data_IF_179443902008
#
_entry.id   IF_179443902008
#
_cell.length_a   1.000
_cell.length_b   1.000
_cell.length_c   1.000
_cell.angle_alpha   90.00
_cell.angle_beta   90.00
_cell.angle_gamma   90.00
#
_symmetry.space_group_name_H-M   'P 1'
#
loop_
_entity.id
_entity.type
_entity.pdbx_description
1 polymer ?
#
# COMPACT_ATOMS: atom_id res chain seq x y z
N UNK A 1 -67.39 40.97 3.08
CA UNK A 1 -67.62 40.29 4.14
C UNK A 1 -66.09 39.25 4.34
N UNK A 2 -65.42 39.64 5.16
CA UNK A 2 -64.02 39.39 5.64
C UNK A 2 -64.10 37.54 5.14
N UNK A 3 -63.23 36.89 5.02
CA UNK A 3 -62.09 37.00 6.00
C UNK A 3 -60.40 36.45 5.27
N UNK A 4 -59.20 36.67 5.60
CA UNK A 4 -58.07 36.45 5.52
C UNK A 4 -57.58 34.74 5.68
N UNK A 5 -56.94 34.07 5.08
CA UNK A 5 -56.23 33.09 5.77
C UNK A 5 -54.47 33.05 5.51
N UNK A 6 -53.59 33.60 5.71
CA UNK A 6 -52.11 33.39 5.90
C UNK A 6 -51.77 31.56 5.88
N UNK A 7 -50.86 31.27 4.85
CA UNK A 7 -50.35 30.33 5.95
C UNK A 7 -48.60 30.02 5.38
N UNK A 8 -47.93 30.82 6.14
CA UNK A 8 -46.22 30.63 6.38
C UNK A 8 -45.62 29.14 5.70
N UNK A 9 -44.85 30.14 5.16
CA UNK A 9 -43.55 29.60 4.56
C UNK A 9 -42.75 28.98 5.43
N UNK A 10 -42.32 27.78 6.16
CA UNK A 10 -41.27 27.67 7.26
C UNK A 10 -40.00 27.34 6.41
N UNK A 11 -38.74 28.58 6.20
CA UNK A 11 -37.60 28.50 5.97
C UNK A 11 -36.42 27.92 6.85
N UNK A 12 -36.53 26.74 6.30
CA UNK A 12 -35.33 25.98 7.39
C UNK A 12 -33.80 25.91 7.18
N UNK A 13 -33.53 27.26 8.06
CA UNK A 13 -31.96 27.40 7.93
C UNK A 13 -31.37 26.28 8.58
N UNK A 14 -30.71 25.46 8.08
CA UNK A 14 -29.88 24.63 8.54
C UNK A 14 -28.52 25.22 8.85
N UNK A 15 -27.97 25.82 10.30
CA UNK A 15 -26.75 26.21 10.61
C UNK A 15 -26.04 24.74 10.77
N UNK A 16 -24.90 25.06 9.42
CA UNK A 16 -24.01 23.81 9.55
C UNK A 16 -22.67 24.71 10.34
N UNK A 17 -23.17 24.09 11.28
CA UNK A 17 -21.82 24.03 12.46
C UNK A 17 -20.59 23.66 11.36
N UNK A 18 -19.51 24.47 10.16
CA UNK A 18 -17.82 24.06 10.02
C UNK A 18 -17.37 24.33 11.31
N UNK A 19 -17.47 23.08 12.36
CA UNK A 19 -16.51 22.55 13.19
C UNK A 19 -14.89 22.83 11.96
N UNK A 20 -13.82 23.61 13.07
CA UNK A 20 -12.28 23.33 12.66
C UNK A 20 -12.14 21.57 12.29
N UNK A 21 -11.93 21.11 10.89
CA UNK A 21 -11.08 20.07 10.24
C UNK A 21 -10.01 19.90 10.86
N UNK A 22 -10.34 19.21 11.93
CA UNK A 22 -8.57 18.91 12.41
C UNK A 22 -8.00 17.84 10.57
N UNK A 23 -7.32 18.54 9.98
CA UNK A 23 -6.52 17.91 9.10
C UNK A 23 -5.48 16.99 9.58
N UNK A 24 -5.89 15.60 9.69
CA UNK A 24 -5.30 14.64 9.68
C UNK A 24 -4.59 14.48 8.66
N UNK A 25 -2.64 14.57 9.41
CA UNK A 25 -2.13 14.20 8.55
C UNK A 25 -1.97 12.80 7.76
N UNK A 26 -3.09 12.11 7.65
CA UNK A 26 -3.17 10.76 6.89
C UNK A 26 -3.95 10.99 5.64
N UNK A 27 -4.31 11.83 5.27
CA UNK A 27 -4.90 12.41 4.35
C UNK A 27 -3.91 12.27 3.24
N UNK A 28 -2.70 12.98 4.05
CA UNK A 28 -1.47 13.28 2.48
C UNK A 28 -0.68 11.78 2.43
N UNK A 29 -0.49 11.54 3.13
CA UNK A 29 0.10 9.60 3.55
C UNK A 29 -0.89 8.80 2.64
N UNK A 30 -1.92 8.49 2.78
CA UNK A 30 -2.96 7.84 2.17
C UNK A 30 -2.61 8.61 0.49
N UNK A 31 -2.58 9.86 0.18
CA UNK A 31 -2.46 10.51 -1.62
C UNK A 31 -1.24 9.87 -1.74
N UNK A 32 -0.05 10.01 -1.47
CA UNK A 32 1.43 9.74 -1.52
C UNK A 32 1.40 8.64 -2.12
N UNK A 33 0.77 7.44 -1.81
CA UNK A 33 0.67 6.04 -1.73
C UNK A 33 -0.36 5.72 -3.32
N UNK A 34 -1.10 6.94 -4.03
CA UNK A 34 -2.07 6.53 -4.97
C UNK A 34 -1.66 5.88 -6.73
N UNK A 35 -0.20 6.83 -6.51
CA UNK A 35 0.52 6.11 -7.60
C UNK A 35 1.83 5.92 -7.30
N UNK A 36 3.05 4.59 -7.30
CA UNK A 36 3.99 4.23 -8.16
C UNK A 36 4.24 3.19 -7.33
N UNK A 37 5.44 2.20 -7.62
CA UNK A 37 5.91 0.91 -7.41
C UNK A 37 5.53 0.55 -6.30
N UNK A 38 5.53 -0.94 -6.11
CA UNK A 38 5.52 -1.77 -4.71
C UNK A 38 6.33 -3.03 -5.02
N UNK A 39 7.66 -3.06 -3.74
CA UNK A 39 8.51 -4.32 -4.01
C UNK A 39 7.95 -4.82 -3.16
N UNK A 40 8.26 -6.80 -2.84
CA UNK A 40 8.24 -7.40 -2.02
C UNK A 40 9.34 -7.87 -1.43
N UNK A 41 10.30 -7.64 -0.79
CA UNK A 41 11.58 -7.89 -0.67
C UNK A 41 11.59 -9.06 0.38
N UNK A 42 13.16 -9.44 0.46
CA UNK A 42 13.47 -10.56 1.73
C UNK A 42 14.88 -9.86 2.26
N UNK A 43 14.79 -9.27 3.04
CA UNK A 43 16.15 -9.09 4.05
C UNK A 43 16.83 -9.44 4.59
N UNK A 44 17.21 -10.54 4.51
CA UNK A 44 18.25 -11.88 5.33
C UNK A 44 17.30 -12.31 6.14
N UNK A 45 16.43 -11.52 7.02
CA UNK A 45 15.80 -12.10 8.76
C UNK A 45 14.61 -11.83 8.18
N UNK A 46 13.73 -10.94 7.42
CA UNK A 46 12.46 -10.19 7.75
C UNK A 46 12.05 -10.37 5.83
N UNK A 47 11.38 -9.89 6.13
CA UNK A 47 10.59 -9.55 4.31
C UNK A 47 9.63 -8.25 5.06
N UNK A 48 9.92 -7.28 4.00
CA UNK A 48 9.24 -5.90 3.39
C UNK A 48 8.44 -6.14 2.63
N UNK A 49 7.25 -5.34 2.58
CA UNK A 49 6.60 -4.60 1.30
C UNK A 49 6.84 -2.82 1.16
N UNK A 50 7.53 -2.50 0.33
CA UNK A 50 8.18 -1.49 0.36
C UNK A 50 7.37 -0.59 -1.01
N UNK A 51 6.94 0.54 -0.52
CA UNK A 51 6.68 1.47 -1.25
C UNK A 51 7.26 2.64 -2.14
N UNK A 52 7.48 2.72 -3.22
CA UNK A 52 8.07 3.07 -4.05
C UNK A 52 7.22 4.86 -4.83
N UNK A 53 7.66 5.90 -4.76
CA UNK A 53 6.81 7.09 -5.39
C UNK A 53 7.58 6.90 -6.93
N UNK A 54 8.63 6.63 -6.75
CA UNK A 54 9.57 6.76 -8.63
C UNK A 54 9.96 4.88 -8.16
N UNK A 55 9.91 4.31 -9.31
CA UNK A 55 9.94 2.95 -9.60
C UNK A 55 11.43 2.94 -10.03
N UNK A 56 11.53 4.25 -10.46
CA UNK A 56 13.41 4.42 -11.52
C UNK A 56 14.10 4.68 -10.50
N UNK A 57 13.61 4.83 -9.17
CA UNK A 57 14.14 5.21 -8.01
C UNK A 57 14.55 4.40 -6.78
N UNK A 58 13.49 3.25 -6.84
CA UNK A 58 13.31 3.09 -5.46
C UNK A 58 14.84 2.19 -4.83
N UNK A 59 16.07 2.36 -5.28
CA UNK A 59 17.28 1.62 -4.74
C UNK A 59 17.99 2.20 -3.45
N UNK A 60 16.82 2.73 -3.01
CA UNK A 60 17.03 3.14 -1.14
C UNK A 60 16.69 2.56 -0.63
N UNK A 61 17.20 2.64 1.04
CA UNK A 61 16.02 2.10 2.08
C UNK A 61 15.09 2.79 2.30
N UNK A 62 13.86 2.65 2.22
CA UNK A 62 12.58 2.99 2.82
C UNK A 62 12.51 4.34 3.56
N UNK A 63 12.14 5.18 3.92
CA UNK A 63 11.61 6.36 4.36
C UNK A 63 10.91 5.82 5.41
N UNK A 64 10.30 6.04 7.40
CA UNK A 64 9.57 6.05 7.78
C UNK A 64 8.08 5.81 7.08
N UNK A 65 7.01 5.09 7.28
CA UNK A 65 5.61 5.05 6.58
C UNK A 65 5.68 4.18 5.67
N UNK A 66 6.98 4.09 4.43
CA UNK A 66 7.29 3.54 3.73
C UNK A 66 7.51 1.98 3.12
N UNK A 67 7.95 1.33 4.43
CA UNK A 67 7.57 0.03 4.16
C UNK A 67 6.86 -0.55 5.61
N UNK A 68 5.93 -1.38 5.14
CA UNK A 68 5.65 -2.08 6.32
C UNK A 68 6.13 -3.78 6.24
N UNK A 69 5.87 -4.69 7.20
CA UNK A 69 6.51 -5.58 7.63
C UNK A 69 5.56 -6.96 8.13
N UNK A 70 5.05 -7.59 6.90
CA UNK A 70 4.21 -8.61 6.79
C UNK A 70 4.53 -10.14 7.47
N UNK A 71 3.40 -10.69 8.56
CA UNK A 71 4.01 -11.58 9.38
C UNK A 71 2.73 -12.66 9.29
N UNK A 72 2.21 -12.92 8.27
CA UNK A 72 0.98 -13.61 8.63
C UNK A 72 1.34 -15.15 7.78
N UNK A 73 2.73 -14.98 6.88
CA UNK A 73 2.84 -16.55 6.20
C UNK A 73 4.13 -16.54 6.36
N UNK A 74 5.16 -16.66 7.83
CA UNK A 74 6.40 -16.69 7.78
C UNK A 74 6.75 -18.31 7.49
N UNK A 75 7.63 -18.54 6.88
CA UNK A 75 8.24 -19.80 6.64
C UNK A 75 8.96 -20.27 7.49
N UNK A 76 10.27 -20.88 7.73
CA UNK A 76 10.90 -21.82 9.06
C UNK A 76 12.04 -20.44 9.12
N UNK A 77 12.19 -19.91 8.35
CA UNK A 77 12.82 -18.63 8.17
C UNK A 77 12.90 -16.93 8.80
N UNK A 78 11.34 -17.49 9.07
CA UNK A 78 11.00 -16.23 9.36
C UNK A 78 10.99 -15.31 8.41
N UNK A 79 10.70 -15.74 6.76
CA UNK A 79 10.42 -15.05 6.02
C UNK A 79 9.27 -15.13 5.70
N UNK A 80 8.82 -14.05 4.62
CA UNK A 80 7.06 -14.37 4.04
C UNK A 80 6.84 -15.07 3.18
N UNK A 81 6.25 -16.15 3.33
CA UNK A 81 6.21 -16.58 1.80
C UNK A 81 4.60 -16.08 0.93
N UNK A 82 5.61 -15.31 -0.17
CA UNK A 82 4.91 -14.76 -1.15
C UNK A 82 3.80 -15.20 -2.17
N UNK A 83 4.10 -16.67 -2.31
CA UNK A 83 3.33 -17.70 -3.43
C UNK A 83 1.92 -18.20 -3.37
N UNK A 84 1.28 -16.98 -2.61
CA UNK A 84 -0.28 -16.82 -2.17
C UNK A 84 -0.80 -16.08 -1.84
N UNK A 85 -1.87 -15.43 -1.29
CA UNK A 85 -2.36 -14.07 -0.91
C UNK A 85 -2.16 -14.02 0.37
N UNK A 86 -2.17 -12.32 0.23
CA UNK A 86 -1.50 -11.91 1.88
C UNK A 86 -1.89 -10.28 1.67
N UNK A 87 -2.10 -9.63 2.58
CA UNK A 87 -1.20 -8.07 3.02
C UNK A 87 -0.68 -7.54 4.05
N UNK A 88 -0.39 -5.95 3.52
CA UNK A 88 0.75 -5.45 4.23
C UNK A 88 0.25 -4.73 4.69
N UNK A 89 -0.06 -3.99 5.86
CA UNK A 89 -0.46 -2.52 6.59
C UNK A 89 0.37 -1.87 6.55
N UNK A 90 0.56 -0.28 6.39
CA UNK A 90 1.83 0.82 6.14
C UNK A 90 1.30 1.43 7.64
N UNK A 91 1.91 1.97 7.81
CA UNK A 91 1.61 2.98 9.20
C UNK A 91 0.99 4.20 8.70
N UNK A 92 0.85 4.84 7.67
CA UNK A 92 0.29 5.98 7.13
C UNK A 92 -1.12 4.89 6.86
N UNK A 93 -1.48 3.73 7.36
CA UNK A 93 -3.06 3.35 7.37
C UNK A 93 -3.40 2.32 5.55
N UNK A 94 -2.31 2.97 4.92
CA UNK A 94 -2.73 1.95 3.66
C UNK A 94 -2.31 0.79 3.89
N UNK A 95 -3.26 -0.50 3.20
CA UNK A 95 -3.21 -1.68 3.14
C UNK A 95 -2.39 -1.93 1.25
N UNK A 96 -1.48 -2.40 1.35
CA UNK A 96 -1.37 -3.44 0.31
C UNK A 96 -1.77 -4.55 0.57
N UNK A 97 -2.64 -5.45 -0.70
CA UNK A 97 -2.75 -6.47 -0.47
C UNK A 97 -2.64 -7.24 -2.10
N UNK A 98 -2.11 -8.68 -1.95
CA UNK A 98 -1.51 -9.10 -3.23
C UNK A 98 -2.09 -10.64 -3.39
N UNK A 99 -2.38 -11.57 -4.29
CA UNK A 99 -2.24 -13.06 -4.69
C UNK A 99 -1.03 -13.01 -5.88
N UNK A 100 -0.39 -14.27 -5.26
CA UNK A 100 0.74 -14.23 -6.24
C UNK A 100 0.56 -16.35 -6.72
N UNK A 101 0.83 -16.33 -7.59
CA UNK A 101 0.82 -17.84 -8.18
C UNK A 101 1.79 -18.71 -6.82
N UNK A 102 1.38 -19.98 -6.91
CA UNK A 102 2.25 -20.84 -6.02
C UNK A 102 3.40 -21.15 -6.78
N UNK A 103 3.21 -21.18 -8.05
CA UNK A 103 4.67 -21.17 -9.06
C UNK A 103 5.60 -20.38 -8.98
N UNK A 104 5.29 -19.22 -8.84
CA UNK A 104 5.67 -18.24 -9.02
C UNK A 104 7.15 -17.82 -9.48
N UNK A 105 8.09 -18.36 -8.22
CA UNK A 105 9.46 -18.96 -8.52
C UNK A 105 10.22 -19.33 -9.26
N UNK A 106 9.29 -20.39 -10.32
CA UNK A 106 9.58 -21.17 -11.49
C UNK A 106 9.13 -20.43 -12.54
N UNK A 107 8.78 -19.44 -12.78
CA UNK A 107 8.59 -18.67 -14.13
C UNK A 107 9.82 -17.76 -14.33
N UNK A 108 9.74 -17.43 -15.69
CA UNK A 108 11.11 -16.47 -15.91
C UNK A 108 11.29 -14.85 -15.22
N UNK A 109 11.82 -14.51 -15.22
CA UNK A 109 12.28 -13.06 -14.26
C UNK A 109 11.30 -12.11 -15.63
N UNK A 110 10.47 -11.38 -15.46
CA UNK A 110 9.60 -10.26 -15.20
C UNK A 110 8.32 -10.52 -15.86
N UNK A 111 8.09 -11.87 -15.43
CA UNK A 111 6.73 -12.90 -15.69
C UNK A 111 5.88 -12.12 -14.85
N UNK A 112 4.22 -12.12 -15.74
CA UNK A 112 3.34 -11.47 -15.17
C UNK A 112 3.14 -13.11 -13.71
N UNK A 113 2.70 -12.90 -12.74
CA UNK A 113 2.83 -14.12 -11.69
C UNK A 113 1.58 -13.50 -10.62
N UNK A 114 1.17 -12.33 -10.44
CA UNK A 114 0.20 -12.13 -9.72
C UNK A 114 -0.50 -10.88 -10.05
N UNK A 115 -1.59 -10.10 -9.30
CA UNK A 115 -1.87 -9.11 -8.70
C UNK A 115 -1.86 -8.20 -7.42
N UNK A 116 -2.07 -7.03 -7.65
CA UNK A 116 -1.87 -6.58 -5.92
C UNK A 116 -3.06 -5.64 -6.05
N UNK A 117 -3.10 -4.76 -5.24
CA UNK A 117 -4.43 -3.94 -4.64
C UNK A 117 -3.75 -2.65 -3.65
N UNK A 118 -4.23 -1.86 -3.39
CA UNK A 118 -3.94 -0.39 -2.33
C UNK A 118 -5.29 -0.08 -2.10
N UNK A 119 -6.03 -0.45 -2.33
CA UNK A 119 -7.77 -0.12 -2.42
C UNK A 119 -7.98 0.93 -3.28
N UNK A 120 -7.31 1.63 -3.87
CA UNK A 120 -6.88 2.85 -4.48
C UNK A 120 -7.27 2.33 -6.08
N UNK A 121 -6.03 1.57 -5.92
CA UNK A 121 -5.88 1.02 -7.51
C UNK A 121 -5.06 -0.38 -7.51
N UNK A 122 -5.13 -0.98 -8.73
CA UNK A 122 -5.00 -2.60 -8.85
C UNK A 122 -3.34 -2.47 -9.46
N UNK A 123 -2.57 -3.83 -9.13
CA UNK A 123 -1.20 -3.33 -9.77
C UNK A 123 -1.26 -5.11 -10.30
N UNK A 124 -0.07 -4.85 -11.39
CA UNK A 124 0.49 -6.72 -11.74
C UNK A 124 1.43 -6.72 -11.60
N UNK A 125 1.27 -7.31 -10.78
CA UNK A 125 2.76 -8.46 -9.63
C UNK A 125 3.51 -8.74 -10.74
N UNK A 126 4.88 -9.09 -11.03
CA UNK A 126 5.73 -9.82 -11.87
C UNK A 126 6.88 -10.45 -10.73
N UNK A 127 7.48 -11.19 -11.28
CA UNK A 127 8.10 -12.22 -10.88
C UNK A 127 9.89 -10.91 -11.19
N UNK A 128 10.65 -10.62 -10.11
CA UNK A 128 11.98 -9.73 -10.34
C UNK A 128 12.75 -11.08 -10.42
N UNK A 129 14.29 -10.30 -10.87
CA UNK A 129 15.42 -10.97 -10.78
C UNK A 129 15.90 -10.99 -9.19
N UNK A 130 15.82 -11.36 -8.58
CA UNK A 130 16.15 -10.83 -7.03
C UNK A 130 17.50 -10.15 -6.63
N UNK A 131 17.58 -8.95 -7.79
CA UNK A 131 19.05 -8.30 -7.21
C UNK A 131 18.73 -7.62 -6.00
N UNK A 132 19.54 -7.20 -5.21
CA UNK A 132 19.94 -6.31 -4.43
C UNK A 132 19.17 -4.87 -4.48
N UNK A 133 18.00 -4.62 -3.90
CA UNK A 133 17.65 -3.29 -4.38
C UNK A 133 17.89 -2.58 -3.38
N UNK A 134 19.06 -2.36 -1.84
CA UNK A 134 19.01 -1.61 -1.13
C UNK A 134 19.92 -2.74 0.18
N UNK A 135 20.84 -2.04 0.72
CA UNK A 135 21.13 -2.40 2.12
C UNK A 135 20.59 -1.32 3.48
N UNK A 136 19.98 -2.31 4.30
CA UNK A 136 19.66 -1.50 5.43
C UNK A 136 20.48 -0.63 6.49
N UNK A 137 20.23 -0.11 7.42
CA UNK A 137 21.16 0.19 8.36
C UNK A 137 21.72 -0.60 9.10
N UNK A 138 21.17 -2.10 8.96
CA UNK A 138 22.29 -3.45 10.05
C UNK A 138 22.69 -4.31 9.05
N UNK A 139 22.81 -3.79 7.97
CA UNK A 139 23.98 -4.11 6.46
C UNK A 139 22.84 -5.02 6.53
N UNK A 140 21.65 -5.50 6.39
CA UNK A 140 20.77 -6.37 5.74
C UNK A 140 21.00 -6.47 3.96
N UNK A 141 21.39 -7.54 3.47
CA UNK A 141 20.70 -6.91 1.90
C UNK A 141 19.64 -6.99 1.14
N UNK A 142 18.68 -6.24 1.37
CA UNK A 142 17.29 -6.47 1.02
C UNK A 142 17.18 -6.77 -1.01
N UNK A 143 16.36 -8.31 -1.31
CA UNK A 143 16.72 -8.29 -2.58
C UNK A 143 15.16 -7.91 -2.84
N UNK A 144 15.37 -8.04 -3.98
CA UNK A 144 13.50 -7.81 -4.41
C UNK A 144 13.12 -9.16 -5.06
N UNK A 145 11.78 -9.34 -4.63
CA UNK A 145 11.18 -10.92 -4.68
C UNK A 145 10.43 -10.79 -5.95
N UNK A 146 9.56 -9.94 -6.14
CA UNK A 146 8.39 -9.28 -6.63
C UNK A 146 7.98 -7.93 -6.83
N UNK A 147 7.99 -7.56 -7.98
CA UNK A 147 7.49 -5.96 -7.88
C UNK A 147 5.78 -5.71 -8.53
N UNK A 148 5.51 -4.78 -8.18
CA UNK A 148 3.48 -4.55 -8.79
C UNK A 148 3.81 -2.92 -9.51
N UNK A 149 3.44 -3.09 -10.36
CA UNK A 149 2.94 -1.74 -11.30
C UNK A 149 1.64 -1.58 -11.68
#
# INVERSE_FOLDING_TARGET
>A
MFFSKLAIAATFLATALAGPLVASNDEGAQLAKRANGVHLLNCVTYSAVVYCADDSNCSFNPGPGNQCIPKDHLNSNGLESWEQSGSCRFDTGTTFSWTIQSNAQSQANYAIVGSGTNGFQGFTIRKDDQHVMYTDGNGHACRSIYYAL
#
